data_IF_358124813399
#
_entry.id   IF_358124813399
#
_cell.length_a   1.000
_cell.length_b   1.000
_cell.length_c   1.000
_cell.angle_alpha   90.00
_cell.angle_beta   90.00
_cell.angle_gamma   90.00
#
_symmetry.space_group_name_H-M   'P 1'
#
loop_
_entity.id
_entity.type
_entity.pdbx_description
1 polymer ?
#
# COMPACT_ATOMS: atom_id res chain seq x y z
N UNK A 1 30.64 6.79 -0.07
CA UNK A 1 29.84 7.02 -0.93
C UNK A 1 28.56 6.70 0.41
N UNK A 2 27.48 7.65 0.41
CA UNK A 2 26.31 6.91 1.40
C UNK A 2 26.45 5.79 1.20
N UNK A 3 25.67 5.23 1.80
CA UNK A 3 25.37 3.80 1.74
C UNK A 3 23.72 3.08 1.06
N UNK A 4 22.61 3.89 1.42
CA UNK A 4 21.59 3.56 1.22
C UNK A 4 21.45 3.95 -0.40
N UNK A 5 21.68 5.60 -0.53
CA UNK A 5 21.27 6.25 -1.56
C UNK A 5 22.76 5.85 -2.61
N UNK A 6 23.76 5.64 -2.60
CA UNK A 6 24.76 5.68 -3.48
C UNK A 6 25.44 6.20 -3.69
N UNK A 7 25.09 7.86 -3.28
CA UNK A 7 25.49 8.84 -3.96
C UNK A 7 26.80 8.79 -3.59
N UNK A 8 27.75 9.74 -4.18
CA UNK A 8 29.04 10.45 -3.53
C UNK A 8 28.91 11.27 -2.74
N UNK A 9 29.66 11.11 -1.21
CA UNK A 9 29.53 12.23 -0.22
C UNK A 9 30.58 13.78 -0.85
N UNK A 10 30.81 13.74 -2.11
CA UNK A 10 31.61 15.18 -2.51
C UNK A 10 30.12 15.36 -3.38
N UNK A 11 29.46 14.81 -3.94
CA UNK A 11 28.80 15.34 -5.03
C UNK A 11 27.07 16.55 -4.09
N UNK A 12 27.09 15.26 -2.81
CA UNK A 12 26.11 15.64 -1.47
C UNK A 12 26.82 17.41 -1.48
N UNK A 13 28.40 17.58 -1.38
CA UNK A 13 28.96 18.63 -0.80
C UNK A 13 29.00 19.70 -1.73
N UNK A 14 28.19 19.31 -3.06
CA UNK A 14 28.68 20.57 -3.86
C UNK A 14 27.21 20.93 -3.87
N UNK A 15 26.09 20.74 -3.39
CA UNK A 15 24.81 21.54 -3.65
C UNK A 15 24.81 21.16 -1.79
N UNK A 16 25.22 21.15 -0.87
CA UNK A 16 24.97 21.61 0.46
C UNK A 16 26.43 22.64 0.87
N UNK A 17 25.71 23.79 1.54
CA UNK A 17 26.01 25.10 1.74
C UNK A 17 25.77 25.01 3.38
N UNK A 18 26.62 25.57 4.29
CA UNK A 18 26.61 25.78 5.37
C UNK A 18 25.30 27.66 5.15
N UNK A 19 24.08 27.51 6.04
CA UNK A 19 23.15 28.36 5.85
C UNK A 19 23.67 29.88 6.60
N UNK A 20 23.74 31.09 6.46
CA UNK A 20 23.93 32.26 7.92
C UNK A 20 23.09 31.71 9.04
N UNK A 21 23.72 32.11 9.88
CA UNK A 21 23.38 31.23 10.91
C UNK A 21 23.26 29.83 11.83
N UNK A 22 23.69 28.91 10.61
CA UNK A 22 23.83 28.01 10.87
C UNK A 22 25.50 26.81 11.94
N UNK A 23 25.41 26.50 13.22
CA UNK A 23 26.77 26.39 13.73
C UNK A 23 26.86 24.92 13.36
N UNK A 24 27.44 25.10 12.22
CA UNK A 24 28.02 23.20 11.83
C UNK A 24 29.53 23.16 11.33
N UNK A 25 30.06 22.16 11.84
CA UNK A 25 31.59 21.80 11.67
C UNK A 25 31.69 21.56 10.24
N UNK A 26 30.47 20.72 9.21
CA UNK A 26 30.98 20.39 7.99
C UNK A 26 29.59 20.92 7.29
N UNK A 27 29.09 21.20 5.96
CA UNK A 27 27.78 21.34 5.57
C UNK A 27 26.81 20.13 5.39
N UNK A 28 27.36 18.90 5.60
CA UNK A 28 26.59 17.60 5.62
C UNK A 28 26.44 17.41 7.25
N UNK A 29 26.62 18.38 8.24
CA UNK A 29 26.07 17.96 9.60
C UNK A 29 24.51 18.35 9.70
N UNK A 30 23.47 17.29 10.62
CA UNK A 30 22.34 17.45 10.69
C UNK A 30 22.13 17.62 12.13
N UNK A 31 20.82 18.14 12.64
CA UNK A 31 20.65 18.29 13.29
C UNK A 31 19.98 17.43 14.72
N UNK A 32 20.87 17.38 15.99
CA UNK A 32 20.32 15.84 16.82
C UNK A 32 18.92 16.15 17.60
N UNK A 33 19.68 17.67 18.27
CA UNK A 33 18.75 18.37 19.16
C UNK A 33 18.48 19.99 19.09
N UNK A 34 17.32 20.65 18.81
CA UNK A 34 17.28 21.89 17.89
C UNK A 34 16.67 22.37 19.46
N UNK A 35 17.69 23.37 19.44
CA UNK A 35 16.86 25.18 20.64
C UNK A 35 15.84 25.38 20.28
N UNK A 36 15.03 25.16 21.39
CA UNK A 36 13.84 25.94 20.88
C UNK A 36 13.90 27.14 21.30
N UNK A 37 12.66 28.18 20.11
CA UNK A 37 12.36 29.19 19.95
C UNK A 37 11.65 30.10 21.02
N UNK A 38 11.16 31.12 21.55
CA UNK A 38 10.21 31.32 22.19
C UNK A 38 9.02 31.39 21.63
N UNK A 39 7.94 30.57 22.39
CA UNK A 39 6.54 30.33 22.38
C UNK A 39 6.61 28.50 21.37
N UNK A 40 7.87 28.21 20.99
CA UNK A 40 7.37 26.71 20.40
C UNK A 40 7.55 26.03 22.14
N UNK A 41 6.87 24.74 21.65
CA UNK A 41 6.97 23.24 22.18
C UNK A 41 8.40 23.38 22.61
N UNK A 42 8.50 22.85 23.52
CA UNK A 42 9.97 22.04 24.02
C UNK A 42 9.98 20.99 25.62
N UNK A 43 11.03 20.68 25.34
CA UNK A 43 11.37 19.82 26.57
C UNK A 43 12.95 20.18 27.43
N UNK A 44 12.83 19.80 28.57
CA UNK A 44 14.25 20.17 29.36
C UNK A 44 15.35 18.92 28.43
N UNK A 45 16.14 19.13 28.44
CA UNK A 45 17.65 18.22 28.35
C UNK A 45 18.84 18.93 28.99
N UNK A 46 19.58 17.75 28.85
CA UNK A 46 21.35 18.23 29.19
C UNK A 46 21.92 19.39 28.21
N UNK A 47 21.00 19.71 27.11
CA UNK A 47 21.88 20.56 25.71
C UNK A 47 20.98 21.70 26.45
N UNK A 48 19.58 21.87 27.20
CA UNK A 48 19.25 22.96 27.51
C UNK A 48 17.77 22.99 26.83
N UNK A 49 16.45 23.94 26.90
CA UNK A 49 15.11 23.49 25.93
C UNK A 49 15.22 23.51 24.84
N UNK A 50 14.72 22.26 24.56
CA UNK A 50 14.53 22.36 22.93
C UNK A 50 13.58 21.22 22.62
N UNK A 51 13.89 20.50 21.22
CA UNK A 51 12.89 19.49 20.66
C UNK A 51 13.89 18.76 19.74
N UNK A 52 13.74 17.39 19.39
CA UNK A 52 14.31 16.51 18.55
C UNK A 52 14.28 16.85 17.54
N UNK A 53 15.61 16.70 16.61
CA UNK A 53 15.66 17.04 15.12
C UNK A 53 14.66 15.58 14.22
N UNK A 54 14.57 16.16 13.13
CA UNK A 54 13.45 15.41 11.89
C UNK A 54 14.21 13.72 12.10
N UNK A 55 15.40 13.89 12.06
CA UNK A 55 15.83 12.16 12.13
C UNK A 55 16.00 11.18 13.16
N UNK A 56 16.14 12.00 14.36
CA UNK A 56 16.09 11.13 15.84
C UNK A 56 15.16 10.51 16.19
N UNK A 57 13.83 11.10 15.58
CA UNK A 57 12.76 10.31 16.31
C UNK A 57 12.31 8.91 15.89
N UNK A 58 12.99 8.84 14.80
CA UNK A 58 12.82 7.69 14.13
C UNK A 58 14.28 6.73 14.78
N UNK A 59 14.77 7.05 14.90
CA UNK A 59 16.39 6.48 14.94
C UNK A 59 15.93 5.84 16.55
N UNK A 60 15.77 6.97 17.79
CA UNK A 60 15.15 6.44 18.88
C UNK A 60 13.93 5.20 19.17
N UNK A 61 12.92 5.88 18.67
CA UNK A 61 11.77 4.68 18.44
C UNK A 61 12.09 3.43 18.18
N UNK A 62 12.79 3.06 16.67
CA UNK A 62 12.64 1.68 16.21
C UNK A 62 13.54 1.34 17.09
N UNK A 63 14.58 2.24 17.49
CA UNK A 63 15.49 0.85 18.79
C UNK A 63 15.12 0.56 19.50
N UNK A 64 14.12 1.44 20.58
CA UNK A 64 13.65 0.50 21.67
C UNK A 64 11.86 -0.02 21.28
N UNK A 65 11.23 0.24 20.60
CA UNK A 65 10.32 -0.89 19.77
C UNK A 65 10.96 -2.24 19.20
N UNK A 66 12.17 -1.82 18.29
CA UNK A 66 12.43 -3.02 17.58
C UNK A 66 13.99 -3.70 18.11
N UNK A 67 14.41 -3.03 18.73
CA UNK A 67 16.14 -3.56 18.89
C UNK A 67 16.85 -2.69 17.88
N UNK A 68 18.53 -3.01 18.25
CA UNK A 68 19.33 -2.43 17.50
C UNK A 68 18.88 -2.70 15.65
N UNK A 69 18.70 -3.85 15.88
CA UNK A 69 18.77 -4.49 13.86
C UNK A 69 17.18 -4.62 14.09
N UNK A 70 16.65 -4.25 12.80
CA UNK A 70 15.35 -4.40 12.55
C UNK A 70 15.13 -5.41 10.83
N UNK A 71 14.47 -5.91 11.11
CA UNK A 71 14.42 -6.90 9.44
C UNK A 71 14.01 -5.85 8.17
N UNK A 72 13.35 -5.19 8.25
CA UNK A 72 12.24 -3.96 7.29
C UNK A 72 12.11 -2.53 7.76
N UNK A 73 12.79 -2.03 7.03
CA UNK A 73 12.58 -0.31 7.25
C UNK A 73 12.30 0.12 5.71
N UNK A 74 11.25 0.94 5.84
CA UNK A 74 9.95 1.57 4.60
C UNK A 74 9.89 2.97 4.76
N UNK A 75 10.06 3.25 3.46
CA UNK A 75 9.01 5.00 3.22
C UNK A 75 9.08 5.59 2.11
N UNK A 76 8.49 6.57 1.50
CA UNK A 76 9.14 7.08 0.41
C UNK A 76 9.71 7.17 0.01
N UNK A 77 9.90 7.22 -1.56
CA UNK A 77 11.69 7.53 -2.20
C UNK A 77 12.27 9.21 -1.79
N UNK A 78 11.39 9.66 -0.95
CA UNK A 78 11.88 11.26 -0.91
C UNK A 78 12.79 10.88 0.56
N UNK A 79 12.09 9.83 1.32
CA UNK A 79 12.68 9.78 2.42
C UNK A 79 14.55 9.15 2.73
N UNK A 80 14.31 8.50 1.13
CA UNK A 80 15.94 7.85 0.99
C UNK A 80 16.98 8.39 1.18
N UNK A 81 16.91 9.80 1.31
CA UNK A 81 17.88 10.88 1.36
C UNK A 81 17.44 12.80 1.69
N UNK A 82 17.88 12.77 2.86
CA UNK A 82 18.04 12.66 3.33
C UNK A 82 17.68 11.30 4.35
N UNK A 83 16.43 11.45 4.97
CA UNK A 83 15.80 10.72 6.27
C UNK A 83 16.59 9.61 6.63
N UNK A 84 16.10 8.70 5.96
CA UNK A 84 16.69 7.29 6.16
C UNK A 84 18.54 6.89 6.31
N UNK A 85 19.24 7.52 5.24
CA UNK A 85 20.57 8.12 5.13
C UNK A 85 21.24 8.58 7.09
N UNK A 86 20.62 9.36 7.39
CA UNK A 86 20.89 9.92 8.44
C UNK A 86 20.27 8.97 9.60
N UNK A 87 19.35 8.36 9.54
CA UNK A 87 18.74 7.12 10.78
C UNK A 87 19.83 6.24 10.25
N UNK A 88 20.65 5.98 9.16
CA UNK A 88 21.56 4.68 9.22
C UNK A 88 22.71 5.41 10.16
N UNK A 89 22.90 6.48 9.76
CA UNK A 89 24.16 7.52 10.71
C UNK A 89 23.77 7.32 12.13
N UNK A 90 22.89 7.58 12.50
CA UNK A 90 22.57 7.47 14.29
C UNK A 90 22.40 6.40 14.70
N UNK A 91 21.49 5.63 14.17
CA UNK A 91 21.54 4.47 14.66
C UNK A 91 22.95 3.37 15.00
N UNK A 92 23.45 3.23 13.57
CA UNK A 92 25.14 2.09 13.25
C UNK A 92 25.90 3.13 14.53
N UNK A 93 26.08 4.20 14.18
CA UNK A 93 26.99 5.00 14.92
C UNK A 93 26.49 4.70 16.82
N UNK A 94 25.23 4.84 17.15
CA UNK A 94 25.08 4.42 19.03
C UNK A 94 24.74 2.99 18.79
N UNK A 95 24.73 2.22 17.96
CA UNK A 95 24.67 0.59 18.31
C UNK A 95 25.29 -0.44 18.01
N UNK A 96 26.30 0.32 17.31
CA UNK A 96 27.57 -0.44 16.86
C UNK A 96 27.25 -1.89 16.17
N UNK A 97 26.05 -2.14 15.25
CA UNK A 97 25.07 -3.02 14.64
C UNK A 97 24.79 -2.47 13.16
N UNK A 98 24.44 -2.82 11.89
CA UNK A 98 23.46 -2.85 11.23
C UNK A 98 21.92 -2.13 11.69
N UNK A 99 21.62 -1.26 11.23
CA UNK A 99 20.29 -0.86 11.39
C UNK A 99 19.07 -1.41 10.72
N UNK A 100 19.23 -1.63 9.56
CA UNK A 100 18.07 -2.83 9.07
C UNK A 100 18.50 -3.60 8.14
N UNK A 101 18.25 -4.90 7.85
CA UNK A 101 18.69 -5.81 7.03
C UNK A 101 17.86 -5.42 5.16
N UNK A 102 16.59 -5.02 5.22
CA UNK A 102 15.88 -4.45 3.94
C UNK A 102 15.54 -3.15 4.24
N UNK A 103 15.96 -2.01 3.17
CA UNK A 103 15.06 -1.44 3.09
C UNK A 103 13.95 -1.08 1.63
N UNK A 104 12.44 -0.18 2.02
CA UNK A 104 11.82 -1.24 1.07
C UNK A 104 11.70 1.00 0.87
N UNK A 105 11.34 1.21 -0.76
CA UNK A 105 10.86 2.47 -0.90
C UNK A 105 9.59 2.72 -2.11
N UNK A 106 9.00 3.09 -1.52
CA UNK A 106 7.53 3.16 -2.85
C UNK A 106 7.76 4.51 -3.74
N UNK A 107 7.25 4.33 -4.85
CA UNK A 107 7.25 5.42 -5.84
C UNK A 107 6.68 6.83 -5.79
N UNK A 108 6.88 7.96 -6.23
CA UNK A 108 6.16 9.28 -6.32
C UNK A 108 5.03 9.28 -6.87
N UNK A 109 3.76 9.52 -6.41
CA UNK A 109 2.25 10.22 -7.30
C UNK A 109 2.86 11.11 -7.88
N UNK A 110 2.33 11.15 -8.60
CA UNK A 110 1.99 12.24 -9.90
C UNK A 110 0.43 12.58 -9.82
N UNK A 111 0.25 13.84 -10.24
CA UNK A 111 -1.12 14.35 -10.85
C UNK A 111 -0.86 14.82 -12.14
N UNK A 112 -1.92 14.04 -13.38
CA UNK A 112 -1.52 14.36 -14.43
C UNK A 112 -0.19 14.42 -15.16
N UNK A 113 0.62 13.89 -14.72
CA UNK A 113 1.68 13.58 -15.26
C UNK A 113 2.77 14.96 -14.68
N UNK A 114 2.04 15.46 -13.60
CA UNK A 114 3.02 16.48 -13.10
C UNK A 114 3.38 15.90 -11.31
N UNK A 115 4.26 16.52 -10.48
CA UNK A 115 5.06 15.88 -9.83
C UNK A 115 3.81 16.82 -8.65
N UNK A 116 4.04 16.00 -7.66
CA UNK A 116 2.50 16.27 -6.61
C UNK A 116 3.35 17.38 -5.59
N UNK A 117 3.09 18.69 -5.77
CA UNK A 117 3.52 19.90 -4.48
C UNK A 117 2.77 20.88 -4.09
N UNK A 118 2.81 21.25 -2.83
CA UNK A 118 1.78 22.37 -2.50
C UNK A 118 2.38 23.67 -3.04
N UNK A 119 3.46 23.55 -3.62
CA UNK A 119 3.49 24.91 -4.66
C UNK A 119 2.97 24.85 -5.86
N UNK A 120 2.79 23.65 -6.55
CA UNK A 120 2.13 23.94 -8.17
C UNK A 120 0.62 23.95 -7.43
N UNK A 121 -0.07 23.66 -5.98
CA UNK A 121 -1.27 24.04 -5.53
C UNK A 121 -2.39 22.26 -6.23
N UNK A 122 -1.23 21.23 -6.46
CA UNK A 122 -2.30 20.75 -7.14
C UNK A 122 -1.91 19.02 -6.16
N UNK A 123 -1.53 19.21 -5.33
CA UNK A 123 -1.90 18.35 -3.85
C UNK A 123 -3.35 17.84 -3.53
N UNK A 124 -3.67 17.16 -3.11
CA UNK A 124 -5.38 16.70 -2.95
C UNK A 124 -5.11 15.04 -1.71
N UNK A 125 -5.93 16.49 -0.96
CA UNK A 125 -5.88 15.52 0.48
C UNK A 125 -7.01 14.15 0.07
N UNK A 126 -6.47 13.00 1.12
CA UNK A 126 -7.17 11.85 1.15
C UNK A 126 -8.41 11.99 1.67
N UNK A 127 -8.62 12.79 2.55
CA UNK A 127 -10.24 13.05 3.32
C UNK A 127 -10.69 13.96 2.26
N UNK A 128 -10.55 14.47 1.12
CA UNK A 128 -11.12 15.20 -0.09
C UNK A 128 -11.54 14.42 -1.08
N UNK A 129 -10.27 13.60 -1.36
CA UNK A 129 -10.68 12.31 -2.61
C UNK A 129 -11.72 11.19 -2.22
N UNK A 130 -11.79 11.23 -0.74
CA UNK A 130 -12.82 9.65 -0.94
C UNK A 130 -14.17 9.76 -0.62
N UNK A 131 -14.42 11.17 -0.90
CA UNK A 131 -15.78 12.09 -0.74
C UNK A 131 -16.23 12.25 -2.23
N UNK A 132 -15.66 11.91 -3.26
CA UNK A 132 -16.06 11.89 -4.37
C UNK A 132 -15.91 10.17 -5.35
N UNK A 133 -14.64 9.65 -4.39
CA UNK A 133 -13.70 8.26 -5.28
C UNK A 133 -14.86 7.53 -4.14
N UNK A 134 -15.01 6.28 -4.29
CA UNK A 134 -15.05 5.24 -3.69
C UNK A 134 -13.72 4.49 -3.26
N UNK A 135 -13.30 4.78 -1.65
CA UNK A 135 -11.64 3.98 -1.07
C UNK A 135 -11.35 2.67 -1.84
N UNK A 136 -12.75 2.54 -2.12
CA UNK A 136 -12.20 0.51 -2.46
C UNK A 136 -11.60 0.66 -3.69
N UNK A 137 -11.98 1.68 -4.77
CA UNK A 137 -11.85 2.19 -6.11
C UNK A 137 -10.25 2.63 -6.12
N UNK A 138 -10.05 3.77 -5.00
CA UNK A 138 -8.89 4.37 -5.12
C UNK A 138 -7.91 3.58 -4.32
N UNK A 139 -8.39 2.24 -3.74
CA UNK A 139 -7.37 1.48 -3.39
C UNK A 139 -6.82 0.48 -4.03
N UNK A 140 -7.71 0.01 -4.94
CA UNK A 140 -7.52 -0.52 -6.24
C UNK A 140 -6.90 -0.08 -6.93
N UNK A 141 -6.87 0.82 -7.58
CA UNK A 141 -6.16 2.06 -8.31
C UNK A 141 -4.90 1.92 -7.94
N UNK A 142 -4.47 1.88 -6.94
CA UNK A 142 -3.14 2.41 -6.54
C UNK A 142 -2.61 1.15 -6.14
N UNK A 143 -3.17 0.21 -5.89
CA UNK A 143 -2.59 -1.27 -6.12
C UNK A 143 -2.37 -1.94 -7.40
N UNK A 144 -3.16 -1.11 -8.48
CA UNK A 144 -2.64 -1.71 -10.13
C UNK A 144 -1.39 -1.47 -10.31
N UNK A 145 -0.01 -0.55 -9.86
CA UNK A 145 1.39 -0.58 -10.07
C UNK A 145 1.87 -0.95 -9.09
N UNK A 146 3.04 -1.62 -9.47
CA UNK A 146 4.00 -1.82 -8.69
C UNK A 146 4.25 -1.11 -7.35
N UNK A 147 4.41 -1.02 -6.74
CA UNK A 147 4.66 -0.09 -4.94
C UNK A 147 6.05 0.73 -5.22
N UNK A 148 6.99 0.07 -6.21
CA UNK A 148 8.39 1.05 -6.17
C UNK A 148 8.09 1.90 -7.80
N UNK A 149 7.18 1.82 -8.74
CA UNK A 149 6.92 2.54 -9.79
C UNK A 149 6.22 3.95 -9.23
N UNK A 150 6.30 4.99 -10.10
CA UNK A 150 5.74 6.50 -10.08
C UNK A 150 4.61 5.85 -10.87
N UNK A 151 3.43 5.95 -9.22
CA UNK A 151 1.48 6.54 -9.92
C UNK A 151 1.54 7.49 -10.71
N UNK A 152 0.76 7.69 -11.74
CA UNK A 152 0.22 8.94 -12.11
C UNK A 152 -1.53 8.70 -11.89
N UNK A 153 -1.57 9.94 -11.23
CA UNK A 153 -3.11 9.86 -10.73
C UNK A 153 -3.61 10.85 -11.89
N UNK A 154 -4.95 10.52 -12.38
CA UNK A 154 -5.38 10.92 -13.16
C UNK A 154 -7.22 10.02 -13.15
N UNK A 155 -8.55 11.26 -13.75
CA UNK A 155 -9.64 10.82 -12.85
C UNK A 155 -10.28 8.98 -14.16
N UNK A 156 -9.50 9.24 -15.53
CA UNK A 156 -9.66 8.30 -16.45
C UNK A 156 -8.78 6.88 -16.12
N UNK A 157 -7.87 7.04 -15.48
CA UNK A 157 -7.28 5.96 -14.97
C UNK A 157 -8.48 5.34 -13.82
N UNK A 158 -8.70 6.20 -12.94
CA UNK A 158 -9.65 6.28 -11.66
C UNK A 158 -10.89 5.06 -11.88
N UNK A 159 -11.57 5.56 -13.00
CA UNK A 159 -12.78 5.20 -13.76
C UNK A 159 -12.75 3.88 -14.11
N UNK A 160 -10.91 3.46 -14.85
CA UNK A 160 -10.74 2.32 -15.05
C UNK A 160 -10.35 0.83 -14.42
N UNK A 161 -10.03 2.44 -13.64
CA UNK A 161 -9.50 0.70 -12.15
C UNK A 161 -11.14 0.56 -11.75
N UNK A 162 -12.02 1.26 -11.56
CA UNK A 162 -13.76 1.66 -10.90
C UNK A 162 -14.28 0.26 -11.86
N UNK A 163 -14.05 0.21 -12.93
CA UNK A 163 -14.67 -0.41 -13.72
C UNK A 163 -13.98 -1.89 -13.98
N UNK A 164 -12.61 -2.29 -13.73
CA UNK A 164 -11.72 -3.19 -13.21
C UNK A 164 -12.55 -4.17 -12.02
N UNK A 165 -12.52 -3.30 -10.62
CA UNK A 165 -13.21 -3.99 -9.79
C UNK A 165 -14.36 -3.81 -9.91
N UNK A 166 -15.33 -3.85 -10.36
CA UNK A 166 -16.92 -4.25 -10.54
C UNK A 166 -16.97 -5.14 -11.71
N UNK A 167 -16.19 -5.66 -12.24
CA UNK A 167 -16.29 -6.39 -13.08
C UNK A 167 -15.47 -8.44 -11.80
N UNK A 168 -14.45 -7.62 -11.33
CA UNK A 168 -14.35 -9.21 -10.54
C UNK A 168 -15.60 -9.16 -9.01
N UNK A 169 -16.11 -7.70 -8.12
CA UNK A 169 -17.65 -7.97 -8.15
C UNK A 169 -17.75 -8.45 -8.51
N UNK A 170 -18.81 -8.54 -9.80
CA UNK A 170 -19.96 -9.10 -10.68
C UNK A 170 -19.21 -10.58 -10.48
N UNK A 171 -18.31 -11.22 -10.66
CA UNK A 171 -18.12 -12.58 -11.34
C UNK A 171 -18.30 -13.07 -9.62
N UNK A 172 -17.64 -12.43 -8.61
CA UNK A 172 -18.11 -13.36 -7.03
C UNK A 172 -19.26 -13.32 -7.05
N UNK A 173 -20.48 -12.18 -7.24
CA UNK A 173 -22.20 -12.22 -7.01
C UNK A 173 -22.26 -13.24 -7.76
N UNK A 174 -21.49 -13.61 -9.26
CA UNK A 174 -22.62 -14.66 -9.98
C UNK A 174 -21.84 -16.31 -9.46
N UNK A 175 -21.07 -16.11 -8.53
CA UNK A 175 -20.51 -17.25 -8.15
C UNK A 175 -21.80 -17.74 -6.60
N UNK A 176 -21.57 -16.61 -6.24
CA UNK A 176 -22.38 -16.31 -4.75
C UNK A 176 -24.26 -17.18 -5.19
N UNK A 177 -24.73 -16.40 -6.08
CA UNK A 177 -26.10 -16.85 -6.91
C UNK A 177 -25.93 -18.02 -7.09
N UNK A 178 -25.19 -18.54 -8.00
CA UNK A 178 -24.73 -19.88 -8.33
C UNK A 178 -24.90 -21.12 -7.42
N UNK A 179 -24.38 -20.55 -6.35
CA UNK A 179 -24.28 -21.55 -5.08
C UNK A 179 -25.70 -22.02 -4.64
N UNK A 180 -26.89 -21.24 -4.83
CA UNK A 180 -28.44 -21.67 -4.30
C UNK A 180 -28.77 -22.13 -5.00
N UNK A 181 -28.50 -22.95 -6.49
CA UNK A 181 -29.42 -23.44 -7.39
C UNK A 181 -28.15 -25.07 -7.54
N UNK A 182 -26.73 -24.90 -6.98
CA UNK A 182 -26.28 -25.99 -7.19
C UNK A 182 -26.88 -27.15 -7.12
N UNK A 183 -26.32 -28.59 -8.30
CA UNK A 183 -26.94 -29.67 -8.54
C UNK A 183 -26.09 -30.92 -7.93
N UNK A 184 -25.28 -30.49 -7.59
CA UNK A 184 -23.56 -31.42 -7.22
C UNK A 184 -23.73 -33.03 -8.04
N UNK A 185 -24.82 -32.88 -9.20
CA UNK A 185 -24.73 -34.26 -10.24
C UNK A 185 -22.95 -34.70 -10.20
N UNK A 186 -22.62 -34.09 -10.55
CA UNK A 186 -21.30 -34.42 -11.39
C UNK A 186 -19.85 -33.78 -10.63
N UNK A 187 -18.96 -34.64 -10.00
CA UNK A 187 -17.73 -33.95 -9.79
C UNK A 187 -16.52 -33.69 -10.86
N UNK A 188 -16.31 -32.45 -10.63
CA UNK A 188 -15.88 -31.33 -11.95
C UNK A 188 -14.50 -30.56 -11.25
N UNK A 189 -13.30 -31.47 -10.82
CA UNK A 189 -12.37 -31.63 -10.62
C UNK A 189 -11.30 -30.83 -11.25
N UNK A 190 -11.65 -30.63 -12.61
CA UNK A 190 -11.20 -29.74 -13.65
C UNK A 190 -10.56 -28.10 -13.04
N UNK A 191 -12.04 -27.61 -12.56
CA UNK A 191 -12.35 -26.43 -12.13
C UNK A 191 -11.29 -25.89 -11.29
N UNK A 192 -11.73 -27.10 -9.77
CA UNK A 192 -10.79 -26.96 -8.21
C UNK A 192 -9.51 -27.04 -8.95
N UNK A 193 -8.84 -27.62 -9.86
CA UNK A 193 -7.46 -27.55 -10.32
C UNK A 193 -6.93 -26.54 -11.35
N UNK A 194 -7.92 -25.98 -11.95
CA UNK A 194 -7.65 -24.53 -12.82
C UNK A 194 -7.76 -23.08 -11.83
N UNK A 195 -8.37 -23.24 -10.32
CA UNK A 195 -8.35 -22.52 -9.35
C UNK A 195 -7.09 -22.18 -8.64
N UNK A 196 -6.62 -23.65 -8.52
CA UNK A 196 -5.45 -23.75 -7.29
C UNK A 196 -4.11 -23.42 -8.23
N UNK A 197 -4.29 -23.60 -9.71
CA UNK A 197 -3.32 -23.00 -10.43
C UNK A 197 -3.22 -21.26 -10.67
N UNK A 198 -4.59 -20.80 -10.55
CA UNK A 198 -4.42 -19.06 -10.54
C UNK A 198 -3.99 -18.95 -9.35
N UNK A 199 -4.42 -19.42 -8.19
CA UNK A 199 -4.01 -19.49 -6.55
C UNK A 199 -2.26 -19.12 -6.82
N UNK A 200 -1.92 -20.43 -7.18
CA UNK A 200 -0.28 -20.77 -7.10
C UNK A 200 0.41 -19.23 -7.89
N UNK A 201 -0.17 -19.07 -9.05
CA UNK A 201 -0.25 -17.83 -10.16
C UNK A 201 0.07 -16.31 -9.12
N UNK A 202 -0.55 -16.31 -8.39
CA UNK A 202 -0.86 -15.06 -7.65
C UNK A 202 0.06 -15.18 -6.38
N UNK A 203 0.01 -16.17 -5.38
CA UNK A 203 1.43 -16.72 -4.79
C UNK A 203 2.39 -16.25 -5.01
N UNK A 204 2.98 -16.88 -6.83
CA UNK A 204 4.32 -16.67 -7.35
C UNK A 204 4.22 -15.09 -7.11
N UNK A 205 3.74 -14.24 -8.14
CA UNK A 205 3.94 -12.95 -8.12
C UNK A 205 3.99 -12.17 -6.83
N UNK A 206 2.83 -12.39 -5.60
CA UNK A 206 3.15 -11.65 -4.74
C UNK A 206 4.72 -11.90 -3.94
N UNK A 207 5.23 -13.44 -4.10
CA UNK A 207 6.35 -13.69 -3.66
C UNK A 207 7.68 -13.03 -4.64
N UNK A 208 7.01 -12.11 -5.69
CA UNK A 208 8.49 -11.35 -6.89
C UNK A 208 7.60 -9.70 -6.23
N UNK A 209 8.37 -9.82 -4.88
CA UNK A 209 8.45 -8.15 -4.47
C UNK A 209 7.22 -7.10 -4.24
N UNK A 210 6.27 -8.09 -4.07
CA UNK A 210 4.80 -7.54 -3.60
C UNK A 210 4.28 -7.31 -5.07
N UNK A 211 4.51 -7.67 -6.49
CA UNK A 211 3.88 -7.50 -7.54
C UNK A 211 2.26 -7.71 -7.76
N UNK A 212 1.74 -6.89 -6.90
CA UNK A 212 0.42 -6.34 -6.87
C UNK A 212 -0.41 -5.79 -8.37
N UNK A 213 0.24 -5.18 -9.40
CA UNK A 213 -0.22 -5.07 -10.29
C UNK A 213 -0.45 -6.42 -11.81
N UNK A 214 0.51 -7.52 -11.06
CA UNK A 214 0.31 -9.18 -12.14
C UNK A 214 -0.46 -9.92 -10.63
N UNK A 215 -0.66 -9.04 -9.56
CA UNK A 215 -1.35 -10.32 -8.73
C UNK A 215 -2.70 -9.83 -9.19
N UNK A 216 -3.54 -8.81 -9.66
CA UNK A 216 -4.74 -7.89 -9.91
C UNK A 216 -4.93 -9.01 -11.39
N UNK A 217 -3.72 -8.99 -12.12
CA UNK A 217 -4.26 -10.01 -13.53
C UNK A 217 -4.44 -11.63 -13.03
N UNK A 218 -3.87 -12.17 -12.07
CA UNK A 218 -5.12 -13.45 -11.49
C UNK A 218 -5.70 -13.58 -11.15
N UNK A 219 -6.23 -12.07 -10.24
CA UNK A 219 -7.83 -11.56 -9.81
C UNK A 219 -8.67 -11.83 -11.28
N UNK A 220 -8.38 -11.46 -11.81
CA UNK A 220 -8.99 -11.49 -13.95
C UNK A 220 -8.93 -12.73 -14.22
N UNK A 221 -8.06 -13.01 -14.17
CA UNK A 221 -7.83 -14.73 -14.68
C UNK A 221 -9.19 -15.89 -13.64
N UNK A 222 -8.85 -15.58 -12.53
CA UNK A 222 -10.34 -15.95 -11.48
C UNK A 222 -11.43 -15.73 -11.74
N UNK A 223 -12.01 -14.44 -12.11
CA UNK A 223 -13.18 -14.01 -12.26
C UNK A 223 -13.88 -14.79 -13.67
N UNK A 224 -12.68 -14.42 -14.86
CA UNK A 224 -13.08 -15.05 -16.01
C UNK A 224 -13.24 -16.87 -16.07
N UNK A 225 -12.39 -17.19 -15.24
CA UNK A 225 -12.73 -18.93 -14.91
C UNK A 225 -13.94 -18.88 -14.07
N UNK A 226 -14.17 -18.26 -13.13
CA UNK A 226 -15.72 -18.02 -12.67
C UNK A 226 -16.98 -17.96 -13.37
N UNK A 227 -16.65 -16.61 -14.57
CA UNK A 227 -17.98 -16.35 -14.85
C UNK A 227 -18.11 -17.75 -16.36
N UNK A 228 -17.69 -18.13 -16.74
CA UNK A 228 -16.94 -19.59 -17.51
C UNK A 228 -17.97 -20.58 -16.98
N UNK A 229 -17.18 -20.85 -15.53
CA UNK A 229 -17.97 -22.11 -14.67
C UNK A 229 -19.57 -21.76 -14.47
N UNK A 230 -19.97 -20.57 -13.88
CA UNK A 230 -21.58 -20.34 -13.96
C UNK A 230 -22.75 -20.58 -15.09
N UNK A 231 -21.95 -20.39 -16.37
CA UNK A 231 -22.92 -20.82 -17.26
C UNK A 231 -23.06 -22.52 -17.47
N UNK A 232 -21.99 -23.04 -16.92
CA UNK A 232 -21.96 -24.36 -17.52
C UNK A 232 -23.54 -25.09 -16.74
N UNK A 233 -24.16 -26.00 -17.29
CA UNK A 233 -25.28 -26.22 -16.80
C UNK A 233 -25.85 -27.28 -15.57
N UNK A 234 -24.43 -27.68 -15.00
CA UNK A 234 -24.46 -28.01 -13.32
C UNK A 234 -22.84 -27.82 -13.05
N UNK A 235 -23.32 -27.27 -12.09
CA UNK A 235 -22.53 -27.35 -11.09
C UNK A 235 -22.23 -27.70 -9.20
N UNK A 236 -21.06 -27.36 -8.97
CA UNK A 236 -20.60 -28.20 -8.00
C UNK A 236 -20.06 -27.13 -6.68
N UNK A 237 -20.86 -27.30 -5.73
CA UNK A 237 -20.45 -27.11 -4.31
C UNK A 237 -19.41 -26.48 -3.70
N UNK A 238 -18.62 -27.89 -4.06
CA UNK A 238 -17.42 -27.69 -3.67
C UNK A 238 -16.68 -27.14 -4.94
N UNK A 239 -16.73 -26.40 -5.80
CA UNK A 239 -16.02 -26.18 -6.69
C UNK A 239 -16.85 -24.50 -6.50
N UNK A 240 -17.73 -24.35 -6.18
CA UNK A 240 -18.14 -22.83 -5.74
C UNK A 240 -17.87 -22.24 -4.28
N UNK A 241 -17.68 -23.44 -3.45
CA UNK A 241 -16.78 -23.21 -2.35
C UNK A 241 -15.79 -22.73 -2.74
N UNK A 242 -14.48 -23.35 -3.33
CA UNK A 242 -13.26 -23.18 -3.52
C UNK A 242 -12.84 -21.71 -4.33
N UNK A 243 -13.88 -21.33 -5.33
CA UNK A 243 -13.88 -20.06 -5.62
C UNK A 243 -14.02 -18.84 -4.49
N UNK A 244 -14.78 -19.17 -3.79
CA UNK A 244 -15.04 -18.07 -2.94
C UNK A 244 -14.17 -18.00 -1.62
N UNK A 245 -13.62 -19.35 -1.33
CA UNK A 245 -12.26 -19.02 -0.56
C UNK A 245 -10.84 -18.37 -1.14
N UNK A 246 -11.01 -18.66 -2.41
CA UNK A 246 -9.77 -17.75 -3.16
C UNK A 246 -9.93 -16.57 -3.31
N UNK A 247 -11.05 -16.05 -4.18
CA UNK A 247 -11.76 -14.84 -3.96
C UNK A 247 -11.35 -14.46 -2.59
N UNK A 248 -11.65 -15.18 -1.69
CA UNK A 248 -11.86 -13.69 -0.49
C UNK A 248 -10.01 -13.88 0.33
N UNK A 249 -9.28 -14.88 -0.10
CA UNK A 249 -7.97 -14.60 0.04
C UNK A 249 -7.00 -13.56 -0.80
N UNK A 250 -7.38 -13.35 -2.35
CA UNK A 250 -7.39 -12.54 -3.03
C UNK A 250 -7.45 -10.81 -2.64
N UNK A 251 -8.81 -10.95 -1.76
CA UNK A 251 -9.30 -9.62 -1.03
C UNK A 251 -8.98 -9.23 -0.03
N UNK A 252 -8.77 -10.21 0.86
CA UNK A 252 -7.86 -10.01 2.20
C UNK A 252 -6.12 -9.88 1.57
N UNK A 253 -5.53 -9.96 1.32
CA UNK A 253 -4.37 -9.99 0.87
C UNK A 253 -4.09 -8.74 -0.13
N UNK A 254 -5.02 -8.10 -0.94
CA UNK A 254 -5.15 -7.17 -1.51
C UNK A 254 -5.45 -5.88 -0.69
N UNK A 255 -6.66 -5.88 0.23
CA UNK A 255 -7.20 -5.54 0.93
C UNK A 255 -8.61 -4.93 0.12
N UNK A 256 -9.26 -4.96 -0.50
CA UNK A 256 -10.13 -4.82 -1.48
C UNK A 256 -11.42 -5.46 -0.89
N UNK A 257 -12.44 -5.22 -0.73
CA UNK A 257 -13.56 -6.09 -0.54
C UNK A 257 -14.56 -6.21 -2.03
N UNK A 258 -14.79 -7.44 -1.80
CA UNK A 258 -15.61 -8.58 -2.32
C UNK A 258 -17.05 -7.45 -3.01
N UNK A 259 -17.60 -6.99 -2.15
CA UNK A 259 -18.20 -6.25 -2.03
C UNK A 259 -18.69 -4.99 -2.04
N UNK A 260 -19.46 -4.36 -3.00
CA UNK A 260 -19.27 -2.60 -2.85
C UNK A 260 -20.25 -1.83 -1.33
N UNK A 261 -19.88 -0.75 -0.99
CA UNK A 261 -20.72 -0.39 -0.06
C UNK A 261 -22.24 -0.33 -0.50
N UNK A 262 -22.71 0.30 -1.86
CA UNK A 262 -23.90 0.15 -2.41
C UNK A 262 -24.84 -1.45 -2.11
N UNK A 263 -23.87 -1.93 -2.23
CA UNK A 263 -24.70 -3.45 -2.28
C UNK A 263 -24.69 -3.82 -1.20
N UNK A 264 -24.06 -3.27 0.18
CA UNK A 264 -24.56 -3.40 1.94
C UNK A 264 -25.63 -2.33 2.01
N UNK A 265 -26.59 -0.91 1.48
CA UNK A 265 -27.35 -0.52 1.15
C UNK A 265 -28.35 -0.80 0.96
N UNK A 266 -28.51 -1.26 -0.09
CA UNK A 266 -29.65 -2.15 -0.84
C UNK A 266 -29.88 -3.69 -0.13
N UNK A 267 -29.56 -4.55 0.49
CA UNK A 267 -29.37 -5.72 1.33
C UNK A 267 -30.13 -4.72 2.55
N UNK A 268 -29.56 -3.85 3.34
CA UNK A 268 -30.01 -3.00 4.28
C UNK A 268 -31.43 -2.90 4.21
N UNK A 269 -31.88 -2.05 3.17
CA UNK A 269 -33.05 -1.42 2.36
C UNK A 269 -34.25 -2.74 2.11
N UNK A 270 -33.46 -3.69 1.67
CA UNK A 270 -34.33 -5.29 1.19
C UNK A 270 -34.81 -5.53 2.58
N UNK A 271 -33.81 -5.76 3.66
CA UNK A 271 -34.30 -6.64 4.85
C UNK A 271 -35.23 -5.60 5.48
N UNK A 272 -35.14 -4.53 6.09
CA UNK A 272 -36.16 -3.04 6.33
C UNK A 272 -37.64 -3.65 5.82
N UNK A 273 -37.39 -3.51 4.53
CA UNK A 273 -39.05 -3.76 3.92
C UNK A 273 -39.31 -4.93 3.97
N UNK A 274 -38.71 -6.54 4.36
CA UNK A 274 -39.13 -7.29 4.87
C UNK A 274 -39.79 -7.72 6.24
N UNK A 275 -38.80 -6.52 7.05
CA UNK A 275 -39.49 -6.36 8.82
C UNK A 275 -40.82 -5.99 8.58
N UNK A 276 -41.12 -4.41 7.55
CA UNK A 276 -42.44 -3.84 7.87
C UNK A 276 -43.52 -4.84 7.10
N UNK A 277 -43.05 -5.74 6.73
CA UNK A 277 -44.01 -7.00 5.83
C UNK A 277 -44.48 -8.23 6.77
N UNK A 278 -43.75 -8.25 7.90
CA UNK A 278 -44.01 -9.34 9.00
C UNK A 278 -45.03 -8.71 10.14
#
# INVERSE_FOLDING_TARGET
>A
MVKLSHQSLNDLKVGARIEQGEQKEDALDFTLWKKAKPGEISWDSPFGEGRPGWHIECSVMAYHELGATIDIHAGGSDLQFPHHENEIAQSEAHNHAPFATYWMHNGFINIDNEKMSKSLGNFVLVHDIIKQIDPDVLRFFMISVHYRSPINYNMELVEAAKSGLERIRNSYEAIVEREAIATDVIEQSEYSEAIDKVLEQFETVMNDDFNTANAITAWYDLAKLANKYVLENTTSSTVLNRFKEVYQIFSDVLGVPLKGKESDVLLDADIEALIERA
#
